data_IF_639808834633
#
_entry.id   IF_639808834633
#
_cell.length_a   1.000
_cell.length_b   1.000
_cell.length_c   1.000
_cell.angle_alpha   90.00
_cell.angle_beta   90.00
_cell.angle_gamma   90.00
#
_symmetry.space_group_name_H-M   'P 1'
#
loop_
_entity.id
_entity.type
_entity.pdbx_description
1 polymer ?
#
# COMPACT_ATOMS: atom_id res chain seq x y z
N UNK A 1 1.43 -3.13 12.74
CA UNK A 1 1.14 -3.93 13.92
C UNK A 1 1.36 -3.06 15.40
N UNK A 2 0.25 -3.45 16.33
CA UNK A 2 0.40 -2.71 17.55
C UNK A 2 0.18 -3.42 18.37
N UNK A 3 0.56 -3.40 19.73
CA UNK A 3 0.35 -4.76 20.86
C UNK A 3 -0.42 -4.06 22.02
N UNK A 4 -0.95 -5.15 22.32
CA UNK A 4 -2.12 -4.47 22.76
C UNK A 4 -2.15 -5.75 23.99
N UNK A 5 -2.00 -5.45 26.20
CA UNK A 5 -2.58 -5.92 27.02
C UNK A 5 -3.91 -6.39 27.64
N UNK A 6 -4.21 -6.96 27.39
CA UNK A 6 -5.85 -7.70 28.02
C UNK A 6 -5.75 -7.82 29.38
N UNK A 7 -6.50 -7.37 30.17
CA UNK A 7 -6.67 -8.26 31.11
C UNK A 7 -8.10 -8.70 31.62
N UNK A 8 -8.30 -9.55 32.46
CA UNK A 8 -8.74 -10.69 32.94
C UNK A 8 -10.75 -10.48 32.81
N UNK A 9 -10.98 -9.01 32.35
CA UNK A 9 -11.95 -8.35 33.02
C UNK A 9 -12.99 -8.66 31.42
N UNK A 10 -13.74 -8.43 31.37
CA UNK A 10 -14.98 -8.51 30.20
C UNK A 10 -14.45 -7.02 29.78
N UNK A 11 -13.71 -6.77 28.06
CA UNK A 11 -14.03 -5.78 27.47
C UNK A 11 -15.18 -6.01 25.97
N UNK A 12 -15.78 -4.88 25.82
CA UNK A 12 -16.22 -5.13 24.70
C UNK A 12 -15.30 -5.24 23.29
N UNK A 13 -15.66 -5.61 22.50
CA UNK A 13 -14.87 -6.43 21.00
C UNK A 13 -14.85 -5.31 20.39
N UNK A 14 -15.98 -4.64 20.21
CA UNK A 14 -16.06 -3.48 18.63
C UNK A 14 -14.84 -2.37 18.85
N UNK A 15 -14.00 -1.77 19.78
CA UNK A 15 -13.37 -1.20 19.87
C UNK A 15 -11.82 -1.73 19.33
N UNK A 16 -11.97 -3.13 19.23
CA UNK A 16 -10.93 -3.66 19.27
C UNK A 16 -11.08 -4.46 17.59
N UNK A 17 -12.29 -4.50 17.19
CA UNK A 17 -12.50 -4.70 16.00
C UNK A 17 -11.99 -3.28 14.67
N UNK A 18 -12.67 -2.19 15.64
CA UNK A 18 -12.60 -1.10 14.56
C UNK A 18 -10.73 -0.76 14.61
N UNK A 19 -10.27 -1.07 15.28
CA UNK A 19 -8.41 -1.09 15.37
C UNK A 19 -8.15 -2.00 14.71
N UNK A 20 -8.47 -2.81 14.57
CA UNK A 20 -7.89 -4.26 13.72
C UNK A 20 -8.34 -3.95 11.98
N UNK A 21 -9.22 -3.43 11.56
CA UNK A 21 -9.61 -2.53 10.58
C UNK A 21 -8.74 -1.92 10.27
N UNK A 22 -7.86 -0.51 10.80
CA UNK A 22 -6.81 -0.23 10.69
C UNK A 22 -5.06 -0.81 10.48
N UNK A 23 -5.07 -1.88 11.37
CA UNK A 23 -3.92 -2.11 11.24
C UNK A 23 -4.02 -3.95 12.26
N UNK A 24 -3.28 -4.39 12.31
CA UNK A 24 -3.13 -6.04 12.57
C UNK A 24 -2.91 -5.48 14.17
N UNK A 25 -3.14 -6.67 14.79
CA UNK A 25 -3.32 -6.68 16.61
C UNK A 25 -2.46 -7.55 17.04
N UNK A 26 -1.45 -7.15 17.85
CA UNK A 26 -1.19 -8.12 18.72
C UNK A 26 -1.58 -8.20 20.36
N UNK A 27 -2.34 -9.27 20.81
CA UNK A 27 -2.78 -9.35 22.05
C UNK A 27 -2.14 -10.08 23.05
N UNK A 28 -1.65 -9.31 23.97
CA UNK A 28 -1.06 -10.28 24.87
C UNK A 28 -2.30 -10.33 26.30
N UNK A 29 -2.22 -11.54 26.99
CA UNK A 29 -2.78 -11.58 28.38
C UNK A 29 -2.01 -11.78 29.17
N UNK A 30 -2.97 -11.25 30.33
CA UNK A 30 -1.49 -11.54 31.63
C UNK A 30 -0.48 -12.45 32.03
N UNK A 31 -1.57 -14.14 31.24
CA UNK A 31 -0.60 -15.36 31.75
C UNK A 31 0.03 -15.20 30.30
N UNK A 32 0.39 -14.61 29.66
CA UNK A 32 1.76 -14.18 28.96
C UNK A 32 1.79 -15.10 27.36
N UNK A 33 -0.01 -15.47 27.15
CA UNK A 33 -0.41 -15.89 26.02
C UNK A 33 -0.63 -15.21 24.83
N UNK A 34 0.01 -14.96 23.81
CA UNK A 34 -0.24 -14.10 22.79
C UNK A 34 -1.07 -14.40 21.41
N UNK A 35 -2.07 -13.59 21.12
CA UNK A 35 -2.82 -13.77 19.66
C UNK A 35 -2.91 -13.04 18.91
N UNK A 36 -3.10 -13.22 17.74
CA UNK A 36 -2.97 -12.17 16.42
C UNK A 36 -4.69 -11.60 16.36
N UNK A 37 -4.94 -10.35 16.58
CA UNK A 37 -6.46 -10.11 15.50
C UNK A 37 -6.19 -9.45 14.38
N UNK A 38 -6.47 -9.91 13.24
CA UNK A 38 -6.40 -8.96 11.74
C UNK A 38 -7.85 -8.71 11.46
N UNK A 39 -8.60 -8.05 10.51
CA UNK A 39 -8.95 -8.17 9.66
C UNK A 39 -8.93 -9.25 8.54
N UNK A 40 -10.24 -10.19 8.20
CA UNK A 40 -9.83 -11.16 6.95
C UNK A 40 -10.18 -10.38 5.88
N UNK A 41 -8.89 -10.00 5.01
CA UNK A 41 -9.60 -8.86 4.04
C UNK A 41 -9.20 -9.96 2.75
N UNK A 42 -10.64 -10.05 2.65
CA UNK A 42 -10.88 -10.61 1.23
C UNK A 42 -9.94 -10.39 -0.29
N UNK A 43 -9.09 -9.34 -0.31
CA UNK A 43 -8.19 -9.02 -0.85
C UNK A 43 -7.05 -10.14 -0.88
N UNK A 44 -7.06 -10.51 -0.09
CA UNK A 44 -5.56 -11.67 0.03
C UNK A 44 -6.41 -13.00 -0.59
N UNK A 45 -7.22 -13.19 -0.48
CA UNK A 45 -8.17 -14.26 -1.04
C UNK A 45 -8.10 -14.29 -2.28
N UNK A 46 -8.49 -12.91 -2.74
CA UNK A 46 -9.18 -12.64 -4.09
C UNK A 46 -7.66 -12.68 -4.85
N UNK A 47 -5.90 -12.25 -4.39
CA UNK A 47 -4.49 -12.71 -4.36
C UNK A 47 -4.43 -14.25 -4.83
N UNK A 48 -4.58 -14.61 -3.90
CA UNK A 48 -4.79 -16.20 -4.13
C UNK A 48 -5.30 -16.86 -4.90
N UNK A 49 -6.70 -16.40 -5.21
CA UNK A 49 -7.45 -17.06 -6.62
C UNK A 49 -6.81 -15.92 -7.87
N UNK A 50 -6.48 -15.22 -8.16
CA UNK A 50 -5.97 -14.74 -9.12
C UNK A 50 -4.71 -15.40 -9.48
N UNK A 51 -3.42 -15.55 -8.74
CA UNK A 51 -2.43 -16.88 -8.47
C UNK A 51 -2.51 -17.92 -9.37
N UNK A 52 -4.13 -18.44 -9.08
CA UNK A 52 -4.38 -19.82 -9.56
C UNK A 52 -4.73 -19.55 -11.39
N UNK A 53 -4.83 -18.28 -11.81
CA UNK A 53 -5.42 -18.19 -12.97
C UNK A 53 -3.65 -18.37 -13.80
N UNK A 54 -3.65 -19.80 -14.06
CA UNK A 54 -2.31 -19.80 -15.24
C UNK A 54 -2.07 -18.85 -16.39
N UNK A 55 -2.91 -18.66 -17.21
CA UNK A 55 -2.72 -18.20 -18.35
C UNK A 55 -2.49 -16.89 -17.71
N UNK A 56 -3.08 -15.38 -16.92
CA UNK A 56 -2.94 -14.51 -16.48
C UNK A 56 -1.12 -14.90 -15.93
N UNK A 57 -0.51 -15.69 -14.97
CA UNK A 57 0.46 -15.51 -14.69
C UNK A 57 1.71 -15.91 -15.64
N UNK A 58 1.76 -16.46 -16.87
CA UNK A 58 2.38 -16.81 -17.79
C UNK A 58 2.00 -15.00 -18.48
N UNK A 59 1.25 -14.66 -18.71
CA UNK A 59 1.15 -13.17 -19.96
C UNK A 59 1.61 -12.70 -18.68
N UNK A 60 1.63 -12.17 -17.35
CA UNK A 60 2.07 -11.04 -16.30
C UNK A 60 4.06 -11.97 -16.30
N UNK A 61 4.39 -13.04 -16.19
CA UNK A 61 5.65 -13.29 -16.55
C UNK A 61 6.25 -13.34 -17.91
N UNK A 62 5.51 -12.87 -19.19
CA UNK A 62 6.00 -12.39 -20.16
C UNK A 62 6.20 -11.55 -20.56
N UNK A 63 5.52 -10.15 -19.67
CA UNK A 63 5.58 -9.11 -19.44
C UNK A 63 6.79 -8.57 -18.77
N UNK A 64 6.82 -9.00 -17.44
CA UNK A 64 7.71 -8.51 -16.47
C UNK A 64 9.06 -9.07 -17.09
N UNK A 65 9.53 -10.03 -17.97
CA UNK A 65 10.66 -9.85 -18.90
C UNK A 65 10.81 -8.84 -19.79
N UNK A 66 10.26 -8.19 -20.40
CA UNK A 66 10.41 -7.18 -21.08
C UNK A 66 11.26 -5.68 -20.63
N UNK A 67 12.24 -5.57 -21.22
CA UNK A 67 13.23 -4.74 -21.01
C UNK A 67 13.14 -3.36 -20.84
N UNK A 68 11.78 -2.95 -21.97
CA UNK A 68 11.31 -1.44 -21.93
C UNK A 68 10.97 -0.42 -20.90
N UNK A 69 11.94 -0.01 -20.15
CA UNK A 69 11.43 1.29 -19.26
C UNK A 69 11.28 1.76 -20.25
N UNK A 70 9.51 2.93 -20.36
CA UNK A 70 9.47 4.42 -21.33
C UNK A 70 10.17 4.93 -20.44
N UNK A 71 10.27 6.11 -20.47
CA UNK A 71 10.76 7.78 -19.45
C UNK A 71 8.85 8.12 -19.83
N UNK A 72 8.89 8.98 -18.88
CA UNK A 72 7.39 9.85 -19.16
C UNK A 72 7.37 10.78 -20.18
N UNK A 73 8.70 11.21 -21.04
CA UNK A 73 8.35 11.75 -22.30
C UNK A 73 8.14 10.99 -23.19
N UNK A 74 9.42 9.81 -23.86
CA UNK A 74 8.54 8.81 -24.28
C UNK A 74 6.85 7.89 -24.20
N UNK A 75 6.86 8.06 -22.95
CA UNK A 75 5.44 7.49 -23.50
C UNK A 75 4.53 8.82 -23.57
N UNK A 76 4.14 10.13 -23.26
CA UNK A 76 3.52 10.84 -23.59
C UNK A 76 4.03 11.34 -25.01
N UNK A 77 4.95 11.20 -25.96
CA UNK A 77 5.24 11.09 -27.20
C UNK A 77 4.32 10.10 -27.85
N UNK A 78 4.29 8.84 -27.27
CA UNK A 78 3.72 7.89 -28.03
C UNK A 78 1.94 7.68 -28.12
N UNK A 79 2.10 8.10 -27.00
CA UNK A 79 0.56 8.60 -26.90
C UNK A 79 0.15 9.71 -27.53
N UNK A 80 0.60 10.84 -28.22
CA UNK A 80 0.15 11.50 -28.83
C UNK A 80 -0.07 13.00 -27.66
N UNK A 81 0.42 13.04 -26.57
CA UNK A 81 0.41 13.67 -25.60
C UNK A 81 1.40 15.09 -25.22
N UNK A 82 0.47 16.10 -25.40
CA UNK A 82 1.96 17.38 -25.45
C UNK A 82 2.37 17.63 -24.05
N UNK A 83 3.66 18.10 -24.30
CA UNK A 83 4.43 17.55 -22.80
C UNK A 83 4.04 19.30 -22.00
N UNK A 84 2.70 19.06 -21.48
CA UNK A 84 2.82 20.33 -20.66
C UNK A 84 3.52 21.07 -19.54
N UNK A 85 4.68 21.35 -20.39
CA UNK A 85 5.99 22.28 -19.19
C UNK A 85 5.16 22.81 -18.64
N UNK A 86 4.80 22.95 -17.49
CA UNK A 86 4.40 23.73 -16.41
C UNK A 86 6.16 24.56 -16.41
N UNK A 87 6.12 25.80 -16.65
CA UNK A 87 7.43 26.60 -15.82
C UNK A 87 7.56 26.48 -14.23
N UNK A 88 8.50 25.66 -14.23
CA UNK A 88 8.94 25.83 -12.45
C UNK A 88 9.16 27.64 -12.32
N UNK A 89 8.25 28.13 -11.54
CA UNK A 89 8.54 29.44 -11.60
C UNK A 89 9.39 29.50 -10.64
N UNK A 90 11.24 29.46 -11.49
CA UNK A 90 12.02 30.18 -10.38
C UNK A 90 11.74 31.25 -9.39
N UNK A 91 11.80 31.27 -8.10
CA UNK A 91 11.58 32.05 -7.17
C UNK A 91 13.21 32.85 -6.64
N UNK A 92 12.97 33.94 -7.75
CA UNK A 92 14.31 35.24 -7.59
C UNK A 92 14.56 35.32 -6.38
N UNK A 93 15.40 35.05 -5.42
CA UNK A 93 15.51 35.41 -4.56
C UNK A 93 16.72 36.87 -5.03
N UNK A 94 16.44 37.69 -5.56
CA UNK A 94 16.70 39.20 -5.51
C UNK A 94 17.15 39.81 -3.97
N UNK A 95 17.94 39.79 -3.53
CA UNK A 95 19.09 40.41 -2.60
C UNK A 95 19.32 41.23 -3.63
N UNK A 96 18.63 42.98 -2.78
CA UNK A 96 19.09 44.01 -2.75
C UNK A 96 18.82 45.19 -2.10
N UNK A 97 19.20 45.70 -0.90
CA UNK A 97 20.21 46.31 -1.26
C UNK A 97 18.98 47.84 -1.20
N UNK A 98 18.23 48.47 -0.31
CA UNK A 98 18.65 49.81 0.28
C UNK A 98 18.17 50.61 1.55
#
# INVERSE_FOLDING_TARGET
MKTLEISDRPRDLRPLLELASEENLLITTPGGRQFVLAEIDDFAEEVRLVRDNAELMAFLKARSRGSRTLTEAQLRKRLGLRLTTRPRKRRSQASSRR
#
